data_IF_665200222743
#
_entry.id   IF_665200222743
#
_cell.length_a   1.000
_cell.length_b   1.000
_cell.length_c   1.000
_cell.angle_alpha   90.00
_cell.angle_beta   90.00
_cell.angle_gamma   90.00
#
_symmetry.space_group_name_H-M   'P 1'
#
loop_
_entity.id
_entity.type
_entity.pdbx_description
1 polymer ?
#
# COMPACT_ATOMS: atom_id res chain seq x y z
N UNK A 1 8.71 -0.56 5.11
CA UNK A 1 8.45 0.48 5.03
C UNK A 1 9.26 1.27 5.27
N UNK A 2 9.72 2.07 4.19
CA UNK A 2 10.96 2.71 4.22
C UNK A 2 10.58 4.52 4.40
N UNK A 3 11.06 5.48 5.33
CA UNK A 3 11.00 6.92 5.25
C UNK A 3 11.47 7.52 3.72
N UNK A 4 10.64 7.88 3.04
CA UNK A 4 10.87 8.93 1.85
C UNK A 4 11.82 9.33 1.69
N UNK A 5 12.65 10.28 2.69
CA UNK A 5 13.68 10.68 2.50
C UNK A 5 15.06 9.75 2.61
N UNK A 6 14.73 8.39 2.56
CA UNK A 6 16.12 7.58 2.61
C UNK A 6 16.13 7.20 1.49
N UNK A 7 17.51 7.23 1.49
CA UNK A 7 18.23 7.16 0.10
C UNK A 7 18.52 5.27 -0.20
N UNK A 8 17.65 5.02 -0.82
CA UNK A 8 17.64 3.22 -2.04
C UNK A 8 18.45 3.53 -3.15
N UNK A 9 19.57 2.39 -3.09
CA UNK A 9 19.91 2.33 -5.03
C UNK A 9 18.57 2.28 -5.74
N UNK A 10 18.80 2.52 -7.04
CA UNK A 10 17.25 2.91 -7.68
C UNK A 10 17.23 0.90 -8.28
N UNK A 11 16.89 0.60 -7.71
CA UNK A 11 16.10 -0.62 -8.11
C UNK A 11 14.26 -1.15 -8.16
N UNK A 12 13.85 -1.06 -9.57
CA UNK A 12 12.59 -1.32 -9.46
C UNK A 12 11.87 -2.58 -9.27
N UNK A 13 11.78 -2.88 -7.78
CA UNK A 13 11.34 -4.19 -7.97
C UNK A 13 9.55 -4.14 -7.52
N UNK A 14 9.09 -5.23 -8.84
CA UNK A 14 7.87 -5.72 -9.23
C UNK A 14 7.69 -6.69 -8.92
N UNK A 15 6.18 -7.08 -8.50
CA UNK A 15 5.90 -8.93 -9.12
C UNK A 15 5.06 -9.23 -10.03
N UNK A 16 5.87 -8.66 -11.43
CA UNK A 16 5.16 -8.57 -12.35
C UNK A 16 6.27 -9.62 -13.16
N UNK A 17 5.50 -11.07 -13.58
CA UNK A 17 6.46 -12.22 -13.85
C UNK A 17 7.30 -11.78 -15.05
N UNK A 18 7.21 -10.56 -15.70
CA UNK A 18 7.45 -9.66 -17.32
C UNK A 18 8.67 -9.48 -17.09
N UNK A 19 9.08 -8.74 -15.75
CA UNK A 19 10.29 -8.11 -15.74
C UNK A 19 11.62 -9.27 -15.23
N UNK A 20 12.62 -9.13 -15.20
CA UNK A 20 14.14 -9.48 -14.94
C UNK A 20 13.80 -9.89 -13.23
N UNK A 21 14.94 -10.97 -13.40
CA UNK A 21 14.73 -11.96 -12.13
C UNK A 21 14.60 -11.55 -10.92
N UNK A 22 16.12 -10.84 -11.16
CA UNK A 22 16.64 -10.00 -9.56
C UNK A 22 15.39 -8.63 -9.33
N UNK A 23 14.74 -8.11 -10.13
CA UNK A 23 13.74 -7.19 -10.00
C UNK A 23 12.26 -7.85 -9.35
N UNK A 24 12.33 -9.30 -9.19
CA UNK A 24 10.92 -9.76 -9.54
C UNK A 24 10.72 -9.81 -7.45
N UNK A 25 9.67 -9.60 -7.03
CA UNK A 25 9.26 -10.20 -5.81
C UNK A 25 7.88 -11.06 -6.35
N UNK A 26 8.18 -12.20 -5.18
CA UNK A 26 7.30 -13.33 -5.03
C UNK A 26 6.50 -12.91 -4.05
N UNK A 27 5.24 -13.44 -3.57
CA UNK A 27 4.13 -13.21 -2.11
C UNK A 27 4.65 -13.99 -1.61
N UNK A 28 5.35 -15.19 -1.46
CA UNK A 28 5.91 -15.74 -0.74
C UNK A 28 7.47 -15.53 -0.21
N UNK A 29 7.98 -14.71 -0.51
CA UNK A 29 9.32 -14.09 -0.01
C UNK A 29 8.97 -13.81 1.34
N UNK A 30 9.89 -13.94 1.66
CA UNK A 30 10.15 -13.28 3.45
C UNK A 30 10.67 -12.28 3.60
N UNK A 31 10.02 -11.31 3.76
CA UNK A 31 9.87 -9.90 3.17
C UNK A 31 11.16 -9.16 5.22
N UNK A 32 12.19 -9.34 5.19
CA UNK A 32 13.07 -8.56 6.46
C UNK A 32 13.11 -7.10 6.37
N UNK A 33 12.43 -6.73 5.55
CA UNK A 33 12.24 -4.82 5.04
C UNK A 33 12.93 -4.55 6.32
N UNK A 34 13.33 -2.89 5.89
CA UNK A 34 13.11 -2.08 7.17
C UNK A 34 11.98 -1.69 7.54
N UNK A 35 11.49 -1.71 9.00
CA UNK A 35 10.01 -1.07 8.98
C UNK A 35 10.80 0.72 9.86
N UNK A 36 10.65 1.35 8.90
CA UNK A 36 11.20 2.95 9.82
C UNK A 36 9.68 3.36 9.65
N UNK A 37 8.88 2.62 10.27
CA UNK A 37 7.57 3.42 11.23
C UNK A 37 8.15 3.75 12.07
N UNK A 38 7.32 4.87 12.93
CA UNK A 38 8.17 5.25 14.49
C UNK A 38 6.93 4.17 15.84
N UNK A 39 7.66 3.47 16.18
CA UNK A 39 6.98 2.77 16.98
C UNK A 39 6.15 3.34 18.43
N UNK A 40 6.13 4.69 18.45
CA UNK A 40 5.27 5.31 19.46
C UNK A 40 4.44 6.51 18.06
N UNK A 41 4.37 6.16 17.64
CA UNK A 41 2.93 7.05 16.25
C UNK A 41 1.54 6.20 16.41
N UNK A 42 0.80 7.42 16.47
CA UNK A 42 -0.85 7.15 16.16
C UNK A 42 -1.03 7.37 14.85
N UNK A 43 -0.45 8.13 14.49
CA UNK A 43 -0.63 8.73 13.30
C UNK A 43 -1.78 7.87 12.25
N UNK A 44 -2.15 8.36 11.24
CA UNK A 44 -3.22 7.59 10.51
C UNK A 44 -2.51 7.37 8.99
N UNK A 45 -2.27 6.03 8.54
CA UNK A 45 -2.03 5.55 7.44
C UNK A 45 -3.02 5.45 6.57
N UNK A 46 -2.67 5.52 5.56
CA UNK A 46 -3.76 5.61 4.34
C UNK A 46 -2.84 4.62 3.10
N UNK A 47 -3.86 3.58 2.42
CA UNK A 47 -2.89 2.78 1.43
C UNK A 47 -3.84 2.85 0.29
N UNK A 48 -2.73 3.94 -0.50
CA UNK A 48 -3.46 4.16 -2.03
C UNK A 48 -2.39 3.28 -3.02
N UNK A 49 -3.39 1.77 -3.02
CA UNK A 49 -2.19 0.79 -3.97
C UNK A 49 -2.92 -0.65 -4.43
N UNK A 50 -2.84 -1.11 -5.32
CA UNK A 50 -2.87 -2.24 -6.23
C UNK A 50 -3.23 -3.52 -5.11
N UNK A 51 -4.26 -4.01 -5.38
CA UNK A 51 -4.59 -5.69 -4.35
C UNK A 51 -3.69 -6.26 -4.20
N UNK A 52 -2.56 -6.25 -4.91
CA UNK A 52 -1.69 -7.53 -4.89
C UNK A 52 -0.68 -7.47 -3.35
N UNK A 53 -0.54 -5.68 -3.33
CA UNK A 53 0.23 -5.60 -2.59
C UNK A 53 -0.60 -5.36 -1.02
N UNK A 54 -1.76 -5.34 -0.81
CA UNK A 54 -2.58 -5.78 0.45
C UNK A 54 -1.89 -6.49 1.60
N UNK A 55 -1.48 -7.40 1.05
CA UNK A 55 -1.09 -8.69 2.31
C UNK A 55 0.17 -7.81 2.97
N UNK A 56 1.30 -7.32 1.55
CA UNK A 56 2.44 -6.54 2.74
C UNK A 56 1.90 -5.61 3.50
N UNK A 57 0.94 -4.83 2.77
CA UNK A 57 0.88 -3.72 3.80
C UNK A 57 0.61 -4.19 5.10
N UNK A 58 -0.31 -5.02 5.16
CA UNK A 58 -1.24 -5.14 6.78
C UNK A 58 -0.65 -5.97 7.36
N UNK A 59 0.85 -6.76 6.66
CA UNK A 59 1.81 -7.51 7.72
C UNK A 59 2.85 -6.75 8.13
N UNK A 60 3.47 -5.31 7.67
CA UNK A 60 4.26 -4.51 7.66
C UNK A 60 3.60 -3.39 8.82
N UNK A 61 2.36 -3.16 9.07
CA UNK A 61 1.64 -2.27 9.46
C UNK A 61 0.84 -2.95 10.46
N UNK A 62 1.22 -4.54 10.78
CA UNK A 62 0.38 -5.05 11.84
C UNK A 62 0.36 -4.21 12.98
N UNK A 63 1.32 -3.93 13.69
CA UNK A 63 1.54 -3.69 15.01
C UNK A 63 1.66 -2.10 15.11
N UNK A 64 1.00 -1.31 14.30
CA UNK A 64 1.14 0.15 14.02
C UNK A 64 -0.34 0.69 15.39
N UNK A 65 -0.07 1.32 15.96
CA UNK A 65 -1.45 1.52 16.82
C UNK A 65 -2.42 2.69 16.18
N UNK A 66 -2.02 3.43 15.03
CA UNK A 66 -2.93 4.19 14.63
C UNK A 66 -3.82 3.95 13.01
N UNK A 67 -4.62 4.37 12.94
CA UNK A 67 -5.90 3.92 12.73
C UNK A 67 -5.45 3.79 11.24
N UNK A 68 -6.07 2.43 10.36
CA UNK A 68 -5.49 2.08 8.92
C UNK A 68 -6.65 2.12 8.13
N UNK A 69 -6.57 3.06 6.91
CA UNK A 69 -7.59 3.14 5.79
C UNK A 69 -6.94 2.66 4.49
N UNK A 70 -7.56 1.78 3.94
CA UNK A 70 -7.54 1.04 3.08
C UNK A 70 -8.50 1.52 1.54
N UNK A 71 -7.69 2.20 0.35
CA UNK A 71 -8.54 2.60 -0.70
C UNK A 71 -8.78 1.15 -1.45
N UNK A 72 -9.94 1.09 -1.95
CA UNK A 72 -9.93 -0.20 -2.73
C UNK A 72 -11.06 0.34 -4.29
N UNK A 73 -10.87 -0.40 -5.43
CA UNK A 73 -11.77 -0.36 -6.45
C UNK A 73 -12.38 -1.52 -6.92
N UNK A 74 -12.32 -3.18 -6.08
CA UNK A 74 -12.47 -4.08 -6.60
C UNK A 74 -14.11 -4.37 -6.16
N UNK A 75 -14.92 -5.16 -6.88
CA UNK A 75 -16.63 -5.28 -6.79
C UNK A 75 -15.94 -6.20 -5.34
N UNK A 76 -15.53 -6.96 -4.87
CA UNK A 76 -15.26 -7.95 -3.66
C UNK A 76 -14.52 -7.13 -2.96
N UNK A 77 -14.72 -7.24 -1.64
CA UNK A 77 -14.33 -6.04 -0.73
C UNK A 77 -12.89 -7.22 -0.01
N UNK A 78 -11.81 -6.27 -0.16
CA UNK A 78 -10.31 -7.30 0.32
C UNK A 78 -10.55 -7.44 1.49
N UNK A 79 -9.77 -8.74 1.86
CA UNK A 79 -9.40 -9.16 3.34
C UNK A 79 -8.46 -8.39 3.74
N UNK A 80 -8.60 -7.63 4.87
CA UNK A 80 -7.33 -6.50 5.15
C UNK A 80 -8.01 -6.39 6.68
N UNK A 81 -7.78 -7.26 7.82
CA UNK A 81 -8.16 -7.41 9.05
C UNK A 81 -7.68 -6.34 10.42
N UNK A 82 -8.55 -5.43 10.54
CA UNK A 82 -8.14 -4.25 11.71
C UNK A 82 -7.68 -3.23 10.80
N UNK A 83 -8.09 -3.06 9.64
CA UNK A 83 -8.22 -1.73 8.81
C UNK A 83 -9.39 -1.19 8.35
N UNK A 84 -9.88 0.08 7.98
CA UNK A 84 -10.81 0.40 7.59
C UNK A 84 -11.12 0.20 5.81
N UNK A 85 -11.72 -0.17 4.95
CA UNK A 85 -11.88 0.15 3.62
C UNK A 85 -13.15 0.80 3.31
N UNK A 86 -12.49 1.87 2.47
CA UNK A 86 -13.29 2.66 1.72
C UNK A 86 -12.62 2.76 0.30
N UNK A 87 -14.56 2.30 -0.26
CA UNK A 87 -14.76 2.26 -1.89
C UNK A 87 -14.02 3.42 -2.71
N UNK A 88 -13.41 3.78 -3.56
CA UNK A 88 -12.74 4.69 -4.69
C UNK A 88 -13.97 4.14 -6.67
N UNK A 89 -14.56 5.15 -6.10
CA UNK A 89 -15.56 4.82 -7.63
C UNK A 89 -14.92 5.46 -8.10
N UNK A 90 -14.42 4.38 -10.01
CA UNK A 90 -13.73 4.92 -10.56
C UNK A 90 -13.91 3.75 -11.83
N UNK A 91 -13.95 4.35 -13.00
CA UNK A 91 -14.00 3.66 -14.59
C UNK A 91 -12.21 3.19 -14.60
N UNK A 92 -11.28 3.01 -14.21
CA UNK A 92 -10.28 3.08 -14.40
C UNK A 92 -9.95 1.96 -13.46
N UNK A 93 -9.11 1.08 -14.45
CA UNK A 93 -9.32 -0.49 -14.29
C UNK A 93 -7.99 -0.67 -13.53
N UNK A 94 -6.92 -0.21 -14.12
CA UNK A 94 -5.18 0.13 -13.89
C UNK A 94 -4.97 1.17 -13.15
N UNK A 95 -3.97 1.05 -12.57
CA UNK A 95 -3.09 1.85 -12.00
C UNK A 95 -4.60 3.36 -11.26
N UNK A 96 -5.57 2.98 -11.10
CA UNK A 96 -6.90 3.69 -10.70
C UNK A 96 -6.25 4.73 -9.44
N UNK A 97 -5.06 4.10 -8.48
CA UNK A 97 -4.42 4.22 -6.66
C UNK A 97 -4.02 5.57 -7.01
N UNK A 98 -3.32 5.91 -8.41
CA UNK A 98 -2.73 7.44 -8.98
C UNK A 98 -3.73 8.46 -8.66
N UNK A 99 -5.11 7.85 -9.08
CA UNK A 99 -6.35 8.98 -9.32
C UNK A 99 -6.81 9.01 -7.76
N UNK A 100 -6.62 8.01 -7.13
CA UNK A 100 -7.39 7.99 -6.04
C UNK A 100 -6.52 8.73 -5.04
N UNK A 101 -5.35 9.05 -4.96
CA UNK A 101 -3.82 9.25 -4.24
C UNK A 101 -4.29 10.77 -4.59
N UNK A 102 -4.73 10.75 -5.61
CA UNK A 102 -4.74 12.87 -6.48
C UNK A 102 -6.25 13.69 -5.73
N UNK A 103 -7.12 12.65 -5.91
CA UNK A 103 -8.42 12.96 -5.25
C UNK A 103 -8.28 13.38 -3.79
N UNK A 104 -7.47 12.44 -3.00
CA UNK A 104 -7.17 12.93 -1.66
C UNK A 104 -6.52 14.03 -1.69
N UNK A 105 -5.17 14.04 -2.19
CA UNK A 105 -4.13 15.54 -2.45
C UNK A 105 -5.18 16.38 -2.79
N UNK A 106 -6.12 16.53 -3.43
CA UNK A 106 -7.26 17.53 -3.69
C UNK A 106 -8.00 17.77 -2.53
N UNK A 107 -7.94 17.05 -2.06
CA UNK A 107 -9.52 17.68 -0.56
C UNK A 107 -10.78 16.85 -1.10
N UNK A 108 -11.03 15.56 -1.96
CA UNK A 108 -12.03 15.57 -2.50
C UNK A 108 -12.68 14.08 -1.46
N UNK A 109 -11.81 13.30 -1.40
CA UNK A 109 -11.84 12.33 -0.37
C UNK A 109 -11.23 12.39 1.34
N UNK A 110 -11.79 11.78 1.87
CA UNK A 110 -11.66 12.06 3.68
C UNK A 110 -10.46 11.13 4.23
N UNK A 111 -9.57 11.68 5.20
CA UNK A 111 -8.67 10.76 5.40
C UNK A 111 -9.42 9.71 6.51
#
# INVERSE_FOLDING_TARGET
>A
MINAAFLIPCYDITFSPSADQFKRRKRTDNYRDFCMLPDHTNEQILFFGGKDYLPLFCALTRVHPGKRTIYYNSQKLPNAPGCLLKKFVTTTRTNWHYECAKAFLDGKLDA
#
